data_IF_168221019233
#
_entry.id   IF_168221019233
#
_cell.length_a   1.000
_cell.length_b   1.000
_cell.length_c   1.000
_cell.angle_alpha   90.00
_cell.angle_beta   90.00
_cell.angle_gamma   90.00
#
_symmetry.space_group_name_H-M   'P 1'
#
loop_
_entity.id
_entity.type
_entity.pdbx_description
1 polymer ?
#
# COMPACT_ATOMS: atom_id res chain seq x y z
N UNK A 1 -19.50 25.32 9.65
CA UNK A 1 -18.46 25.49 8.25
C UNK A 1 -17.65 24.32 8.04
N UNK A 2 -17.92 24.17 6.43
CA UNK A 2 -17.83 22.97 6.06
C UNK A 2 -16.10 22.77 5.77
N UNK A 3 -15.60 22.39 6.24
CA UNK A 3 -13.92 22.09 6.16
C UNK A 3 -13.56 21.43 4.83
N UNK A 4 -13.62 22.17 3.81
CA UNK A 4 -13.40 21.57 2.56
C UNK A 4 -11.83 22.00 2.05
N UNK A 5 -11.03 20.86 1.75
CA UNK A 5 -9.57 21.33 1.35
C UNK A 5 -9.52 20.21 0.17
N UNK A 6 -9.46 20.92 -1.09
CA UNK A 6 -8.90 20.57 -2.81
C UNK A 6 -7.63 20.25 -3.02
N UNK A 7 -7.80 19.43 -3.93
CA UNK A 7 -6.29 18.75 -4.18
C UNK A 7 -6.52 19.11 -6.02
N UNK A 8 -5.48 19.48 -5.91
CA UNK A 8 -5.00 19.34 -7.70
C UNK A 8 -4.24 18.44 -8.17
N UNK A 9 -4.85 17.82 -9.60
CA UNK A 9 -4.42 16.61 -10.36
C UNK A 9 -4.25 16.95 -12.03
N UNK A 10 -2.85 16.87 -12.15
CA UNK A 10 -2.44 16.82 -13.54
C UNK A 10 -2.14 15.32 -14.47
N UNK A 11 -2.84 15.09 -15.59
CA UNK A 11 -2.16 13.85 -16.23
C UNK A 11 -1.56 14.44 -17.67
N UNK A 12 -0.31 13.42 -17.54
CA UNK A 12 0.24 13.36 -18.88
C UNK A 12 -0.11 13.04 -19.72
N UNK A 13 -0.98 13.14 -20.82
CA UNK A 13 -1.32 12.69 -22.02
C UNK A 13 -0.58 11.75 -23.19
N UNK A 14 0.63 12.01 -22.87
CA UNK A 14 1.55 11.37 -23.49
C UNK A 14 2.05 10.09 -22.80
N UNK A 15 1.63 10.03 -21.38
CA UNK A 15 1.42 8.25 -20.40
C UNK A 15 0.19 7.59 -20.62
N UNK A 16 0.10 6.38 -21.28
CA UNK A 16 -1.15 5.80 -21.44
C UNK A 16 -2.10 5.53 -20.63
N UNK A 17 -1.61 5.32 -19.17
CA UNK A 17 -2.07 4.89 -18.30
C UNK A 17 -2.99 6.72 -17.49
N UNK A 18 -2.19 7.60 -17.45
CA UNK A 18 -2.42 8.97 -17.08
C UNK A 18 -3.98 9.41 -18.18
N UNK A 19 -3.57 9.38 -19.31
CA UNK A 19 -4.54 9.00 -20.57
C UNK A 19 -5.88 8.19 -19.97
N UNK A 20 -5.84 7.21 -19.64
CA UNK A 20 -6.89 6.20 -19.89
C UNK A 20 -7.95 7.12 -18.13
N UNK A 21 -7.23 7.20 -17.07
CA UNK A 21 -7.99 8.06 -15.98
C UNK A 21 -7.76 8.87 -16.51
N UNK A 22 -7.89 9.81 -17.06
CA UNK A 22 -8.33 11.09 -17.44
C UNK A 22 -9.04 10.96 -18.13
N UNK A 23 -9.50 10.57 -18.80
CA UNK A 23 -10.94 9.96 -20.20
C UNK A 23 -11.88 9.42 -18.52
N UNK A 24 -11.49 8.58 -18.01
CA UNK A 24 -12.72 7.83 -16.71
C UNK A 24 -12.94 8.83 -16.29
N UNK A 25 -12.10 9.83 -15.26
CA UNK A 25 -12.65 11.05 -14.50
C UNK A 25 -13.21 12.27 -15.51
N UNK A 26 -12.64 12.55 -16.57
CA UNK A 26 -13.10 13.35 -17.41
C UNK A 26 -14.99 13.12 -17.23
N UNK A 27 -15.38 12.30 -17.82
CA UNK A 27 -17.00 12.02 -17.88
C UNK A 27 -17.63 11.96 -16.44
N UNK A 28 -17.33 11.88 -15.31
CA UNK A 28 -17.85 11.68 -14.31
C UNK A 28 -18.43 13.16 -13.59
N UNK A 29 -19.82 12.96 -13.27
CA UNK A 29 -20.48 14.07 -12.54
C UNK A 29 -19.94 14.59 -11.80
N UNK A 30 -19.65 13.55 -10.98
CA UNK A 30 -18.87 13.46 -9.33
C UNK A 30 -17.75 13.15 -9.00
N UNK A 31 -16.49 13.60 -9.73
CA UNK A 31 -15.29 13.22 -9.78
C UNK A 31 -14.73 13.08 -8.24
N UNK A 32 -14.58 13.91 -7.33
CA UNK A 32 -14.52 14.12 -5.97
C UNK A 32 -15.25 12.75 -5.19
N UNK A 33 -16.47 12.17 -5.45
CA UNK A 33 -17.23 11.27 -5.13
C UNK A 33 -16.65 9.91 -5.46
N UNK A 34 -16.12 10.01 -6.66
CA UNK A 34 -15.85 8.85 -7.64
C UNK A 34 -14.53 8.48 -7.21
N UNK A 35 -13.48 9.10 -6.77
CA UNK A 35 -11.99 9.37 -6.98
C UNK A 35 -12.01 8.72 -5.12
N UNK A 36 -13.06 9.13 -4.18
CA UNK A 36 -13.08 8.66 -3.18
C UNK A 36 -13.29 6.71 -2.44
N UNK A 37 -14.50 6.77 -3.41
CA UNK A 37 -14.79 5.20 -3.33
C UNK A 37 -14.02 4.52 -4.39
N UNK A 38 -13.40 4.41 -5.59
CA UNK A 38 -12.61 3.90 -5.84
C UNK A 38 -10.95 3.69 -5.18
N UNK A 39 -10.62 4.91 -4.29
CA UNK A 39 -9.17 4.85 -3.77
C UNK A 39 -10.07 4.20 -2.48
N UNK A 40 -10.81 3.94 -1.72
CA UNK A 40 -11.54 3.03 -0.60
C UNK A 40 -11.82 1.89 -0.97
N UNK A 41 -12.30 1.72 -2.18
CA UNK A 41 -12.19 0.27 -2.48
C UNK A 41 -11.23 -0.68 -2.97
N UNK A 42 -10.38 0.36 -3.57
CA UNK A 42 -8.66 -0.51 -3.67
C UNK A 42 -8.27 -0.40 -2.55
N UNK A 43 -8.29 -0.06 -1.54
CA UNK A 43 -7.29 -0.32 -0.41
C UNK A 43 -8.11 -1.23 0.47
N UNK A 44 -9.45 -1.22 0.12
CA UNK A 44 -10.41 -2.67 0.84
C UNK A 44 -10.33 -3.99 0.07
N UNK A 45 -9.76 -3.79 -1.25
CA UNK A 45 -9.38 -4.80 -2.50
C UNK A 45 -8.26 -5.24 -2.00
N UNK A 46 -6.85 -4.42 -1.46
CA UNK A 46 -6.00 -4.67 -1.45
C UNK A 46 -5.86 -4.93 -0.18
N UNK A 47 -6.64 -4.62 0.82
CA UNK A 47 -6.11 -5.22 2.37
C UNK A 47 -6.76 -6.70 2.60
N UNK A 48 -7.53 -6.87 0.99
CA UNK A 48 -7.80 -8.49 1.37
C UNK A 48 -6.46 -9.59 0.18
N UNK A 49 -5.43 -8.78 0.08
CA UNK A 49 -4.65 -8.93 -0.93
C UNK A 49 -3.36 -8.28 -0.85
N UNK A 50 -2.99 -7.64 0.15
CA UNK A 50 -1.54 -7.17 0.87
C UNK A 50 -0.67 -8.52 0.14
N UNK A 51 0.38 -8.97 -0.24
CA UNK A 51 0.73 -9.66 -0.94
C UNK A 51 2.19 -9.54 0.64
N UNK A 52 1.91 -10.94 1.25
CA UNK A 52 2.49 -11.32 2.37
C UNK A 52 3.88 -11.04 2.01
N UNK A 53 3.98 -11.67 0.72
CA UNK A 53 5.97 -11.55 0.39
C UNK A 53 6.25 -9.91 -0.21
N UNK A 54 5.49 -9.08 -0.30
CA UNK A 54 5.86 -8.16 -0.49
C UNK A 54 5.84 -6.88 1.09
N UNK A 55 5.40 -7.12 1.82
CA UNK A 55 5.17 -6.97 3.50
C UNK A 55 6.86 -7.68 3.70
N UNK A 56 6.84 -8.57 3.73
CA UNK A 56 8.04 -9.56 4.29
C UNK A 56 9.38 -8.62 3.65
N UNK A 57 9.14 -8.12 2.90
CA UNK A 57 10.25 -7.80 1.47
C UNK A 57 10.65 -6.35 2.68
N UNK A 58 9.64 -5.43 2.92
CA UNK A 58 9.47 -4.38 3.06
C UNK A 58 9.73 -4.25 4.58
N UNK A 59 9.60 -5.33 5.69
CA UNK A 59 9.67 -5.57 6.80
C UNK A 59 11.11 -5.75 6.91
N UNK A 60 11.75 -6.82 6.33
CA UNK A 60 13.28 -6.84 6.71
C UNK A 60 14.26 -5.64 5.91
N UNK A 61 13.99 -4.85 5.16
CA UNK A 61 14.49 -3.74 4.79
C UNK A 61 14.61 -2.79 5.93
N UNK A 62 13.60 -2.48 6.63
CA UNK A 62 13.25 -1.43 7.70
C UNK A 62 13.99 -2.38 9.05
N UNK A 63 13.94 -3.70 9.11
CA UNK A 63 15.04 -4.19 10.19
C UNK A 63 16.58 -3.61 10.13
N UNK A 64 16.72 -3.85 8.84
CA UNK A 64 18.38 -3.50 8.38
C UNK A 64 18.44 -2.42 8.67
N UNK A 65 17.76 -1.51 8.32
CA UNK A 65 18.02 0.53 8.00
C UNK A 65 18.11 0.92 9.56
N UNK A 66 17.49 -0.31 10.65
CA UNK A 66 17.16 0.06 12.47
C UNK A 66 18.79 -0.99 12.76
N UNK A 67 19.31 -1.73 11.90
CA UNK A 67 20.72 -2.74 12.98
C UNK A 67 19.61 -3.46 13.55
N UNK A 68 18.14 -3.93 13.25
CA UNK A 68 17.63 -4.99 14.37
C UNK A 68 17.86 -6.24 13.44
N UNK A 69 19.03 -7.00 14.33
CA UNK A 69 18.80 -8.46 13.95
C UNK A 69 17.88 -9.19 14.48
N UNK A 70 16.92 -9.90 13.73
CA UNK A 70 16.08 -11.27 14.51
C UNK A 70 16.89 -12.36 14.18
N UNK A 71 16.55 -13.16 15.43
CA UNK A 71 17.35 -14.47 15.47
C UNK A 71 16.20 -15.41 15.69
N UNK A 72 15.59 -16.54 14.90
CA UNK A 72 15.06 -17.53 15.09
C UNK A 72 16.05 -18.96 16.40
N UNK A 73 15.82 -18.76 17.50
CA UNK A 73 16.59 -19.15 18.74
C UNK A 73 18.03 -19.21 18.51
N UNK A 74 18.85 -19.57 19.17
CA UNK A 74 20.42 -18.78 19.21
C UNK A 74 21.09 -19.40 18.32
N UNK A 75 20.69 -20.15 17.42
CA UNK A 75 21.34 -20.60 16.01
C UNK A 75 20.94 -19.66 14.71
N UNK A 76 20.66 -19.50 14.27
CA UNK A 76 20.06 -19.12 13.01
C UNK A 76 19.59 -17.24 12.97
N UNK A 77 19.98 -16.64 12.62
CA UNK A 77 19.95 -15.18 12.36
C UNK A 77 19.09 -15.47 10.99
N UNK A 78 17.88 -14.29 11.24
CA UNK A 78 16.69 -14.27 10.02
C UNK A 78 17.23 -13.22 8.89
N UNK A 79 17.85 -13.76 8.18
CA UNK A 79 18.59 -13.10 6.48
C UNK A 79 17.50 -13.24 5.59
N UNK A 80 16.78 -13.78 5.58
CA UNK A 80 15.69 -14.36 3.96
C UNK A 80 14.24 -13.97 4.84
N UNK A 81 13.29 -13.47 3.70
CA UNK A 81 11.75 -12.84 4.12
C UNK A 81 11.11 -14.39 4.56
N UNK A 82 11.67 -15.49 3.38
CA UNK A 82 10.76 -16.83 3.69
C UNK A 82 10.63 -17.30 5.33
N UNK A 83 11.77 -16.86 6.66
CA UNK A 83 11.86 -16.71 7.83
C UNK A 83 10.81 -16.32 8.73
N UNK A 84 10.43 -15.16 8.30
CA UNK A 84 9.80 -14.42 9.08
C UNK A 84 8.31 -15.10 8.91
N UNK A 85 7.83 -15.65 10.35
CA UNK A 85 6.55 -15.83 9.86
C UNK A 85 5.33 -14.73 9.84
N UNK A 86 4.33 -15.56 9.20
CA UNK A 86 3.13 -14.58 8.14
C UNK A 86 2.21 -14.55 9.72
N UNK A 87 2.56 -14.51 11.00
CA UNK A 87 1.60 -14.30 12.01
C UNK A 87 1.75 -12.91 12.39
N UNK A 88 3.40 -12.50 12.68
CA UNK A 88 4.09 -11.03 12.78
C UNK A 88 2.79 -10.14 11.81
N UNK A 89 2.59 -10.27 11.01
CA UNK A 89 1.45 -9.03 10.19
C UNK A 89 0.04 -9.49 10.72
N UNK A 90 -0.17 -9.83 11.31
CA UNK A 90 -1.90 -10.35 11.81
C UNK A 90 -1.48 -9.76 13.06
N UNK A 91 -0.63 -9.32 14.21
CA UNK A 91 -0.50 -8.47 15.28
C UNK A 91 -0.55 -7.33 14.67
N UNK A 92 0.06 -6.61 13.94
CA UNK A 92 -0.11 -5.54 13.80
C UNK A 92 -1.43 -4.92 12.85
N UNK A 93 -1.83 -5.56 12.16
CA UNK A 93 -3.46 -5.46 11.33
C UNK A 93 -4.51 -5.22 12.68
N UNK A 94 -4.09 -5.94 13.76
CA UNK A 94 -4.94 -5.76 14.95
C UNK A 94 -4.72 -4.58 15.76
N UNK A 95 -3.86 -3.74 15.91
CA UNK A 95 -3.96 -1.97 16.13
C UNK A 95 -4.85 -1.52 15.67
#
# INVERSE_FOLDING_TARGET
MSNIKRVNLSFDIDRPKDYKVYNILKDKRNKTAYIIETILASLESNNNNIDRHELKQVFMEVLKEADISIRKDDKKQINNTEDIPNEVFDIISSI
#
